data_IF_372995325116
#
_entry.id   IF_372995325116
#
_cell.length_a   1.000
_cell.length_b   1.000
_cell.length_c   1.000
_cell.angle_alpha   90.00
_cell.angle_beta   90.00
_cell.angle_gamma   90.00
#
_symmetry.space_group_name_H-M   'P 1'
#
loop_
_entity.id
_entity.type
_entity.pdbx_description
1 polymer ?
#
# COMPACT_ATOMS: atom_id res chain seq x y z
N UNK A 1 -12.37 13.14 6.10
CA UNK A 1 -11.45 14.41 5.50
C UNK A 1 -12.23 15.31 4.60
N UNK A 2 -12.34 15.84 5.26
CA UNK A 2 -13.26 17.48 5.60
C UNK A 2 -12.33 18.68 6.20
N UNK A 3 -11.40 18.38 6.90
CA UNK A 3 -11.02 19.78 7.21
C UNK A 3 -10.29 20.83 6.44
N UNK A 4 -9.72 20.55 5.19
CA UNK A 4 -10.03 21.65 4.00
C UNK A 4 -11.03 22.37 3.30
N UNK A 5 -12.28 21.99 3.70
CA UNK A 5 -13.17 22.37 3.14
C UNK A 5 -13.81 23.88 4.41
N UNK A 6 -13.65 23.63 5.11
CA UNK A 6 -13.11 24.85 6.51
C UNK A 6 -12.39 25.58 6.46
N UNK A 7 -11.17 25.39 5.34
CA UNK A 7 -10.68 26.39 5.47
C UNK A 7 -10.57 27.58 4.50
N UNK A 8 -10.44 29.04 4.87
CA UNK A 8 -10.90 29.93 3.69
C UNK A 8 -10.12 29.61 2.40
N UNK A 9 -10.86 29.78 1.48
CA UNK A 9 -10.20 29.76 -0.07
C UNK A 9 -8.95 30.04 -0.31
N UNK A 10 -9.11 31.81 0.48
CA UNK A 10 -7.37 32.27 -0.09
C UNK A 10 -6.51 31.88 1.16
N UNK A 11 -6.73 31.22 1.98
CA UNK A 11 -5.79 31.39 3.55
C UNK A 11 -4.39 30.21 3.29
N UNK A 12 -4.68 29.15 1.83
CA UNK A 12 -3.61 28.87 1.43
C UNK A 12 -3.20 28.93 0.09
N UNK A 13 -1.53 29.25 -0.64
CA UNK A 13 -1.58 29.53 -1.60
C UNK A 13 -1.37 27.85 -2.20
N UNK A 14 -1.32 26.83 -1.92
CA UNK A 14 -1.29 25.70 -2.71
C UNK A 14 -2.89 24.64 -2.44
N UNK A 15 -3.52 24.03 -3.48
CA UNK A 15 -4.89 23.56 -3.39
C UNK A 15 -4.90 22.36 -3.22
N UNK A 16 -5.82 21.77 -1.95
CA UNK A 16 -5.77 20.13 -1.59
C UNK A 16 -6.09 19.66 -3.31
N UNK A 17 -5.26 18.23 -3.29
CA UNK A 17 -6.14 17.11 -3.79
C UNK A 17 -6.29 15.88 -3.40
N UNK A 18 -7.75 15.81 -3.31
CA UNK A 18 -8.63 14.98 -2.72
C UNK A 18 -8.72 13.08 -3.19
N UNK A 19 -7.50 12.58 -2.97
CA UNK A 19 -7.41 11.52 -3.43
C UNK A 19 -8.09 10.25 -2.29
N UNK A 20 -8.74 9.82 -2.62
CA UNK A 20 -9.64 8.53 -2.00
C UNK A 20 -8.05 7.66 -2.20
N UNK A 21 -8.45 6.16 -1.19
CA UNK A 21 -7.91 5.17 -1.27
C UNK A 21 -7.60 4.38 -2.78
N UNK A 22 -6.59 4.46 -3.23
CA UNK A 22 -6.28 3.77 -4.47
C UNK A 22 -5.55 2.32 -4.10
N UNK A 23 -6.02 1.22 -5.44
CA UNK A 23 -5.49 0.48 -5.70
C UNK A 23 -5.44 -0.23 -6.92
N UNK A 24 -4.16 -1.46 -7.05
CA UNK A 24 -4.77 -1.97 -8.65
C UNK A 24 -5.82 -2.95 -8.69
N UNK A 25 -6.56 -2.64 -10.19
CA UNK A 25 -7.63 -3.82 -10.27
C UNK A 25 -7.13 -4.34 -11.10
N UNK A 26 -7.23 -6.04 -11.19
CA UNK A 26 -6.92 -6.97 -12.35
C UNK A 26 -8.04 -6.78 -13.38
N UNK A 27 -9.31 -6.78 -12.64
CA UNK A 27 -10.34 -6.44 -14.10
C UNK A 27 -9.90 -4.77 -15.09
N UNK A 28 -9.77 -3.92 -14.18
CA UNK A 28 -8.97 -2.35 -15.37
C UNK A 28 -7.83 -2.65 -15.76
N UNK A 29 -7.00 -3.36 -15.11
CA UNK A 29 -5.73 -3.86 -15.91
C UNK A 29 -5.32 -2.16 -15.18
N UNK A 30 -4.92 -1.90 -14.19
CA UNK A 30 -4.69 0.06 -13.76
C UNK A 30 -4.87 0.38 -12.52
N UNK A 31 -4.10 0.96 -12.11
CA UNK A 31 -4.55 1.60 -10.98
C UNK A 31 -5.45 2.24 -10.35
N UNK A 32 -6.87 2.31 -9.64
CA UNK A 32 -8.00 2.32 -9.91
C UNK A 32 -8.17 3.26 -7.69
N UNK A 33 -9.17 3.97 -7.78
CA UNK A 33 -10.18 4.08 -6.63
C UNK A 33 -11.39 3.48 -6.39
N UNK A 34 -11.92 3.40 -5.44
CA UNK A 34 -13.69 3.24 -5.19
C UNK A 34 -14.23 4.18 -6.19
N UNK A 35 -13.60 5.47 -6.34
CA UNK A 35 -14.91 6.53 -7.34
C UNK A 35 -14.30 5.68 -8.60
N UNK A 36 -13.52 5.62 -9.15
CA UNK A 36 -13.43 5.20 -10.84
C UNK A 36 -12.96 3.64 -10.57
N UNK A 37 -13.24 2.96 -10.29
CA UNK A 37 -13.96 1.17 -10.54
C UNK A 37 -14.81 1.07 -9.60
N UNK A 38 -15.58 0.24 -10.28
CA UNK A 38 -17.13 -0.52 -10.01
C UNK A 38 -16.48 -1.55 -9.34
N UNK A 39 -15.57 -2.27 -9.53
CA UNK A 39 -15.26 -3.74 -9.33
C UNK A 39 -15.08 -4.01 -7.61
N UNK A 40 -15.80 -5.19 -7.36
CA UNK A 40 -15.51 -5.56 -6.32
C UNK A 40 -14.00 -6.16 -5.50
N UNK A 41 -13.97 -6.24 -3.91
CA UNK A 41 -12.72 -6.35 -3.14
C UNK A 41 -11.88 -7.83 -3.74
N UNK A 42 -12.16 -8.56 -4.56
CA UNK A 42 -11.73 -9.51 -5.21
C UNK A 42 -10.63 -9.20 -6.55
N UNK A 43 -11.48 -8.78 -7.41
CA UNK A 43 -10.80 -7.93 -8.18
C UNK A 43 -9.39 -6.70 -7.79
N UNK A 44 -9.10 -6.47 -6.50
CA UNK A 44 -8.39 -5.55 -5.90
C UNK A 44 -7.11 -6.20 -5.31
N UNK A 45 -5.82 -5.81 -5.85
CA UNK A 45 -4.80 -5.74 -5.03
C UNK A 45 -4.66 -4.82 -4.31
N UNK A 46 -4.93 -5.47 -2.87
CA UNK A 46 -4.64 -4.75 -1.42
C UNK A 46 -3.42 -5.76 -0.88
N UNK A 47 -2.25 -4.70 -0.56
CA UNK A 47 -1.51 -5.69 0.48
C UNK A 47 -0.93 -4.52 1.37
N UNK A 48 -1.77 -4.64 2.07
CA UNK A 48 -0.79 -3.74 3.87
C UNK A 48 0.56 -3.68 3.90
N UNK A 49 0.48 -2.41 4.50
CA UNK A 49 2.37 -2.43 4.87
C UNK A 49 2.71 -3.37 5.66
N UNK A 50 1.90 -3.98 6.91
CA UNK A 50 2.17 -4.61 7.78
C UNK A 50 2.30 -6.28 7.02
N UNK A 51 1.55 -6.88 5.89
CA UNK A 51 1.06 -8.17 5.38
C UNK A 51 2.84 -7.93 4.51
N UNK A 52 3.62 -7.00 3.74
CA UNK A 52 4.59 -6.48 3.31
C UNK A 52 5.48 -6.74 4.07
N UNK A 53 5.53 -5.92 4.73
CA UNK A 53 7.32 -6.16 5.80
C UNK A 53 7.48 -7.64 5.89
N UNK A 54 6.40 -8.26 6.74
CA UNK A 54 5.83 -9.94 6.81
C UNK A 54 6.50 -10.71 5.96
N UNK A 55 6.02 -10.66 4.61
CA UNK A 55 6.20 -11.39 3.75
C UNK A 55 8.00 -11.00 3.05
N UNK A 56 8.54 -9.93 3.36
CA UNK A 56 10.17 -9.48 3.01
C UNK A 56 10.59 -9.85 4.12
N UNK A 57 10.29 -10.14 6.03
CA UNK A 57 11.32 -10.73 6.80
C UNK A 57 11.12 -12.20 6.77
N UNK A 58 10.17 -12.87 6.00
CA UNK A 58 10.08 -14.07 6.09
C UNK A 58 10.48 -15.04 4.62
N UNK A 59 10.90 -14.13 3.93
CA UNK A 59 11.24 -14.48 2.02
C UNK A 59 10.08 -15.02 1.59
N UNK A 60 8.75 -14.19 1.98
CA UNK A 60 7.83 -14.58 1.29
C UNK A 60 7.67 -13.72 0.33
N UNK A 61 6.47 -14.26 -0.86
CA UNK A 61 5.90 -13.75 -2.08
C UNK A 61 5.40 -12.16 -1.92
N UNK A 62 4.99 -11.13 -3.34
CA UNK A 62 4.51 -10.20 -3.05
C UNK A 62 4.30 -10.08 -4.37
N UNK A 63 2.99 -10.17 -4.33
CA UNK A 63 2.40 -9.67 -5.89
C UNK A 63 2.53 -8.99 -6.59
N UNK A 64 3.02 -9.00 -7.74
CA UNK A 64 3.86 -8.03 -9.11
C UNK A 64 3.36 -7.10 -9.36
N UNK A 65 2.04 -7.25 -9.37
CA UNK A 65 1.04 -5.89 -9.38
C UNK A 65 0.74 -4.80 -8.53
N UNK A 66 1.40 -5.71 -7.15
CA UNK A 66 1.11 -4.18 -5.98
C UNK A 66 2.71 -3.60 -6.15
N UNK A 67 3.65 -3.86 -6.26
CA UNK A 67 4.90 -3.68 -6.57
C UNK A 67 5.78 -3.59 -7.64
N UNK A 68 6.58 -3.08 -7.88
CA UNK A 68 7.39 -2.86 -9.57
C UNK A 68 8.89 -4.08 -8.80
N UNK A 69 8.96 -5.35 -9.95
CA UNK A 69 9.95 -5.83 -9.54
C UNK A 69 11.17 -5.39 -9.04
N UNK A 70 11.51 -4.27 -9.65
CA UNK A 70 13.26 -3.68 -9.11
C UNK A 70 13.07 -2.95 -7.85
N UNK A 71 12.05 -2.69 -7.21
CA UNK A 71 11.84 -2.16 -5.86
C UNK A 71 11.69 -3.49 -5.11
N UNK A 72 10.94 -3.93 -5.41
CA UNK A 72 11.04 -5.73 -4.33
C UNK A 72 12.37 -6.16 -3.98
N UNK A 73 13.17 -6.36 -5.37
CA UNK A 73 14.39 -6.52 -4.94
C UNK A 73 15.38 -5.63 -4.42
N UNK A 74 15.62 -4.68 -4.13
CA UNK A 74 16.21 -3.25 -2.79
C UNK A 74 15.55 -3.69 -1.50
N UNK A 75 14.22 -3.81 -1.32
CA UNK A 75 13.36 -4.33 -0.09
C UNK A 75 14.21 -5.54 0.06
N UNK A 76 14.41 -6.89 -0.62
CA UNK A 76 14.41 -8.08 -0.38
C UNK A 76 15.79 -8.10 0.19
N UNK A 77 16.30 -6.88 -0.40
CA UNK A 77 18.26 -7.00 -0.37
C UNK A 77 17.98 -6.71 1.37
N UNK A 78 17.84 -5.50 1.29
CA UNK A 78 17.83 -4.72 2.26
C UNK A 78 16.96 -5.77 3.89
N UNK A 79 15.93 -6.73 3.88
CA UNK A 79 15.67 -7.43 4.44
C UNK A 79 16.69 -9.00 4.96
N UNK A 80 16.85 -9.09 3.92
CA UNK A 80 17.93 -10.28 4.14
C UNK A 80 19.18 -9.94 4.39
N UNK A 81 19.88 -8.51 4.97
CA UNK A 81 20.90 -8.39 5.07
C UNK A 81 20.69 -7.56 6.55
N UNK A 82 19.14 -7.88 7.36
CA UNK A 82 19.27 -7.40 8.63
C UNK A 82 19.53 -9.12 9.11
N UNK A 83 21.22 -8.60 10.52
CA UNK A 83 21.16 -10.00 11.31
C UNK A 83 19.92 -9.50 12.65
N UNK A 84 19.99 -11.03 13.31
CA UNK A 84 19.51 -11.37 13.78
C UNK A 84 18.42 -11.19 14.84
N UNK A 85 19.08 -10.06 15.52
CA UNK A 85 19.35 -9.18 16.62
C UNK A 85 18.09 -8.02 15.83
N UNK A 86 18.39 -7.66 14.68
CA UNK A 86 17.83 -6.14 14.10
C UNK A 86 16.46 -7.10 13.86
N UNK A 87 15.50 -8.25 13.71
CA UNK A 87 14.73 -8.43 12.79
C UNK A 87 13.55 -8.54 13.60
N UNK A 88 12.81 -7.40 13.49
CA UNK A 88 11.18 -7.34 14.38
C UNK A 88 10.59 -8.51 13.87
N UNK A 89 10.03 -8.94 14.70
CA UNK A 89 9.02 -10.30 14.30
C UNK A 89 7.53 -9.28 13.86
N UNK A 90 6.69 -9.52 13.21
CA UNK A 90 6.32 -8.83 12.23
C UNK A 90 4.71 -9.53 12.74
N UNK A 91 3.58 -9.27 13.90
CA UNK A 91 2.57 -9.99 13.66
C UNK A 91 1.09 -9.14 12.88
N UNK A 92 0.84 -10.11 12.39
CA UNK A 92 -0.74 -9.68 11.57
C UNK A 92 -1.61 -9.64 12.62
N UNK A 93 -2.45 -8.54 12.93
CA UNK A 93 -3.28 -8.19 13.97
C UNK A 93 -4.18 -7.40 12.77
N UNK A 94 -5.69 -7.42 13.01
CA UNK A 94 -6.46 -6.38 12.91
C UNK A 94 -6.97 -6.86 11.25
N UNK A 95 -7.04 -5.32 10.63
CA UNK A 95 -7.13 -5.73 8.94
C UNK A 95 -6.49 -6.11 8.20
N UNK A 96 -5.15 -6.52 8.64
CA UNK A 96 -3.92 -7.18 8.16
C UNK A 96 -3.81 -8.33 8.36
N UNK A 97 -4.96 -9.80 9.20
CA UNK A 97 -4.82 -10.64 9.48
C UNK A 97 -5.95 -11.59 8.42
N UNK A 98 -6.75 -10.77 7.27
CA UNK A 98 -7.56 -10.90 6.76
C UNK A 98 -7.27 -10.89 5.45
#
# INVERSE_FOLDING_TARGET
HHIFDEIPADALLTKPLKIDWTFWCRACGTMASERTCPHDAAQRVLVSGTKLRKALSEGGEVDPQFSRPEVLQVLRRYYAALEAEDRVEVELKGHSAR
#
